data_IF_314611633088
#
_entry.id   IF_314611633088
#
_cell.length_a   1.000
_cell.length_b   1.000
_cell.length_c   1.000
_cell.angle_alpha   90.00
_cell.angle_beta   90.00
_cell.angle_gamma   90.00
#
_symmetry.space_group_name_H-M   'P 1'
#
loop_
_entity.id
_entity.type
_entity.pdbx_description
1 polymer ?
#
# COMPACT_ATOMS: atom_id res chain seq x y z
N UNK A 1 22.34 14.69 -9.83
CA UNK A 1 21.79 13.67 -10.23
C UNK A 1 20.88 13.30 -9.26
N UNK A 2 19.28 13.74 -8.87
CA UNK A 2 18.03 13.39 -8.07
C UNK A 2 17.94 11.76 -8.68
N UNK A 3 18.63 11.26 -7.58
CA UNK A 3 17.93 9.60 -8.00
C UNK A 3 15.57 9.73 -7.42
N UNK A 4 15.82 9.72 -8.91
CA UNK A 4 14.09 9.72 -8.62
C UNK A 4 13.79 8.08 -7.98
N UNK A 5 13.70 8.69 -6.10
CA UNK A 5 13.47 6.83 -5.62
C UNK A 5 12.25 6.33 -6.09
N UNK A 6 11.99 5.29 -6.37
CA UNK A 6 10.67 4.63 -7.12
C UNK A 6 9.80 4.97 -5.96
N UNK A 7 9.03 5.71 -5.95
CA UNK A 7 7.77 5.91 -5.03
C UNK A 7 7.00 4.72 -4.33
N UNK A 8 6.66 4.12 -6.17
CA UNK A 8 6.17 2.55 -5.68
C UNK A 8 6.86 1.56 -5.15
N UNK A 9 8.45 1.41 -5.16
CA UNK A 9 9.01 0.18 -4.37
C UNK A 9 8.41 -0.65 -3.75
N UNK A 10 7.92 0.13 -2.58
CA UNK A 10 7.56 -0.68 -1.20
C UNK A 10 6.41 -1.38 -2.01
N UNK A 11 4.98 -1.32 -3.19
CA UNK A 11 4.52 -2.17 -3.65
C UNK A 11 4.77 -3.09 -4.27
N UNK A 12 6.01 -3.01 -4.99
CA UNK A 12 6.68 -3.69 -6.17
C UNK A 12 7.21 -4.87 -5.32
N UNK A 13 7.55 -4.70 -4.25
CA UNK A 13 8.40 -5.71 -3.25
C UNK A 13 6.96 -6.91 -3.17
N UNK A 14 5.94 -6.08 -2.83
CA UNK A 14 4.73 -7.27 -2.19
C UNK A 14 3.61 -7.45 -3.61
N UNK A 15 3.97 -7.13 -4.88
CA UNK A 15 2.98 -6.71 -5.96
C UNK A 15 1.94 -8.67 -6.35
N UNK A 16 3.16 -9.75 -6.18
CA UNK A 16 2.26 -10.77 -6.01
C UNK A 16 1.29 -10.92 -5.57
N UNK A 17 1.83 -10.93 -4.00
CA UNK A 17 0.75 -11.10 -3.01
C UNK A 17 -0.62 -10.42 -2.68
N UNK A 18 -0.31 -8.96 -3.36
CA UNK A 18 -1.40 -8.03 -3.68
C UNK A 18 -2.23 -7.97 -4.52
N UNK A 19 -1.60 -8.53 -5.85
CA UNK A 19 -2.55 -8.58 -6.71
C UNK A 19 -3.52 -10.04 -6.56
N UNK A 20 -2.68 -11.01 -6.05
CA UNK A 20 -3.53 -12.25 -5.46
C UNK A 20 -3.90 -11.94 -3.79
N UNK A 21 -4.44 -10.82 -3.80
CA UNK A 21 -4.84 -10.50 -1.69
C UNK A 21 -6.05 -11.35 -1.44
N UNK A 22 -7.19 -12.05 -2.37
CA UNK A 22 -7.64 -13.03 -1.87
C UNK A 22 -7.74 -14.32 -1.78
N UNK A 23 -6.32 -15.01 -2.24
CA UNK A 23 -5.65 -16.22 -2.07
C UNK A 23 -4.56 -15.69 -0.66
N UNK A 24 -4.16 -14.76 -0.56
CA UNK A 24 -2.94 -14.52 0.41
C UNK A 24 -4.49 -14.66 1.54
N UNK A 25 -5.25 -14.01 1.89
CA UNK A 25 -6.60 -13.52 2.46
C UNK A 25 -6.97 -15.48 2.94
N UNK A 26 -7.09 -16.02 2.26
CA UNK A 26 -7.29 -17.52 2.59
C UNK A 26 -6.98 -18.60 3.23
N UNK A 27 -5.22 -18.22 2.88
CA UNK A 27 -4.25 -18.58 3.73
C UNK A 27 -3.98 -18.69 5.04
N UNK A 28 -4.08 -19.58 5.87
CA UNK A 28 -3.83 -19.62 7.15
C UNK A 28 -2.38 -18.98 8.18
N UNK A 29 -1.46 -18.91 6.82
CA UNK A 29 -0.51 -18.68 7.27
C UNK A 29 -0.05 -17.45 6.80
N UNK A 30 -1.20 -16.67 5.63
CA UNK A 30 -1.04 -15.34 5.45
C UNK A 30 -0.70 -14.11 5.64
N UNK A 31 -0.90 -14.64 7.63
CA UNK A 31 -0.90 -13.10 8.67
C UNK A 31 0.43 -12.86 8.02
N UNK A 32 1.58 -12.90 8.12
CA UNK A 32 3.00 -12.16 7.62
C UNK A 32 2.73 -10.98 6.06
N UNK A 33 2.08 -12.09 5.44
CA UNK A 33 2.41 -11.42 4.09
C UNK A 33 1.04 -9.99 3.64
N UNK A 34 0.06 -10.27 4.72
CA UNK A 34 -0.81 -9.77 4.64
C UNK A 34 -0.79 -8.06 5.60
N UNK A 35 0.25 -8.35 6.45
CA UNK A 35 0.87 -6.92 7.46
C UNK A 35 1.76 -6.65 6.69
N UNK A 36 2.68 -7.28 5.55
CA UNK A 36 3.98 -6.57 4.68
C UNK A 36 3.23 -6.03 3.67
N UNK A 37 1.70 -6.02 2.95
CA UNK A 37 0.90 -5.02 2.12
C UNK A 37 0.68 -3.94 2.73
N UNK A 38 0.33 -4.22 4.11
CA UNK A 38 -0.25 -3.16 4.66
C UNK A 38 0.98 -2.27 4.83
N UNK A 39 1.99 -2.56 5.35
CA UNK A 39 3.51 -1.82 5.59
C UNK A 39 3.59 -1.06 4.19
N UNK A 40 3.62 -1.59 3.36
CA UNK A 40 4.18 -1.69 1.46
C UNK A 40 3.04 -0.39 1.53
N UNK A 41 1.81 -0.50 1.60
CA UNK A 41 0.87 0.39 1.42
C UNK A 41 0.72 1.93 1.93
N UNK A 42 1.02 1.71 3.61
CA UNK A 42 1.57 3.03 4.46
C UNK A 42 3.23 3.45 4.03
N UNK A 43 3.90 2.69 3.49
CA UNK A 43 5.13 3.28 3.13
C UNK A 43 5.03 4.23 1.25
N UNK A 44 4.34 3.38 0.74
CA UNK A 44 4.31 4.39 -0.28
C UNK A 44 3.10 5.56 -0.38
N UNK A 45 2.24 5.23 0.40
CA UNK A 45 1.90 6.44 1.17
C UNK A 45 2.89 7.62 1.11
N UNK A 46 3.70 7.25 2.42
CA UNK A 46 4.97 8.21 2.84
C UNK A 46 5.60 8.72 2.02
N UNK A 47 5.89 8.11 0.37
CA UNK A 47 6.85 8.20 -0.34
C UNK A 47 6.15 9.48 -1.21
N UNK A 48 4.76 9.14 -1.44
CA UNK A 48 4.17 9.87 -2.09
C UNK A 48 3.60 11.25 -1.60
N UNK A 49 3.12 11.37 -0.30
CA UNK A 49 3.61 12.78 0.36
C UNK A 49 4.61 13.61 0.66
N UNK A 50 5.57 12.57 0.64
CA UNK A 50 7.29 13.47 0.41
C UNK A 50 7.42 13.95 -0.95
N UNK A 51 6.52 13.50 -2.26
CA UNK A 51 6.94 13.67 -3.03
C UNK A 51 6.09 15.24 -3.94
N UNK A 52 7.33 15.94 -4.39
CA UNK A 52 7.26 17.51 -5.34
C UNK A 52 6.10 17.22 -6.43
N UNK A 53 4.75 17.80 -5.90
CA UNK A 53 4.18 18.07 -7.35
C UNK A 53 4.27 19.32 -7.97
N UNK A 54 4.80 19.46 -9.24
CA UNK A 54 5.29 20.56 -10.02
C UNK A 54 4.53 21.28 -10.06
N UNK A 55 3.00 20.99 -10.57
CA UNK A 55 1.69 21.72 -10.73
C UNK A 55 0.70 21.60 -9.60
N UNK A 56 0.00 22.16 -9.78
CA UNK A 56 -1.19 22.25 -8.80
C UNK A 56 -2.46 20.73 -8.81
N UNK A 57 -2.48 20.59 -10.09
CA UNK A 57 -2.82 19.31 -10.67
C UNK A 57 -2.09 18.04 -9.89
N UNK A 58 -0.74 17.97 -10.24
CA UNK A 58 0.22 17.07 -9.65
C UNK A 58 -0.04 17.18 -8.25
N UNK A 59 0.13 18.11 -7.26
CA UNK A 59 -0.37 18.09 -5.59
C UNK A 59 -1.44 17.60 -5.31
N UNK A 60 -2.33 17.54 -6.49
CA UNK A 60 -4.02 17.37 -6.32
C UNK A 60 -3.94 15.42 -6.17
N UNK A 61 -3.17 15.03 -6.73
CA UNK A 61 -3.13 13.64 -7.73
C UNK A 61 -2.30 13.32 -6.83
N UNK A 62 -0.98 13.39 -5.99
CA UNK A 62 -0.47 12.98 -5.40
C UNK A 62 -1.41 13.15 -4.07
N UNK A 63 -1.92 13.91 -3.48
CA UNK A 63 -2.65 14.26 -2.06
C UNK A 63 -4.03 13.10 -2.15
N UNK A 64 -4.94 12.68 -3.76
CA UNK A 64 -5.88 11.49 -3.76
C UNK A 64 -4.64 10.40 -3.81
N UNK A 65 -3.95 10.13 -4.13
CA UNK A 65 -3.26 9.02 -3.92
C UNK A 65 -2.70 8.57 -2.45
N UNK A 66 -2.48 9.30 -1.54
CA UNK A 66 -1.73 9.19 -0.77
C UNK A 66 -2.89 8.94 0.47
N UNK A 67 -4.01 9.77 0.38
CA UNK A 67 -5.47 8.82 0.99
C UNK A 67 -6.12 7.96 0.43
N UNK A 68 -6.13 7.26 -0.67
CA UNK A 68 -6.31 6.09 -1.41
C UNK A 68 -5.15 5.01 -1.00
N UNK A 69 -4.23 4.88 -0.56
CA UNK A 69 -3.27 4.02 -0.40
C UNK A 69 -3.39 3.58 0.97
N UNK A 70 -3.90 5.28 1.77
CA UNK A 70 -4.29 4.67 3.49
C UNK A 70 -5.65 3.99 3.71
N UNK A 71 -6.21 4.40 3.06
CA UNK A 71 -7.79 3.83 3.19
C UNK A 71 -7.26 2.51 2.35
N UNK A 72 -6.48 1.49 1.50
CA UNK A 72 -6.40 0.69 1.02
C UNK A 72 -5.41 -0.21 2.38
N UNK A 73 -4.78 0.25 2.66
CA UNK A 73 -3.71 -0.41 4.13
C UNK A 73 -5.00 -0.60 5.24
N UNK A 74 -6.04 0.14 5.59
CA UNK A 74 -7.17 -0.07 6.79
C UNK A 74 -8.05 -1.05 6.03
N UNK A 75 -8.40 -1.00 4.81
CA UNK A 75 -9.44 -2.29 4.25
C UNK A 75 -8.29 -3.76 4.47
N UNK A 76 -7.50 -3.82 4.18
CA UNK A 76 -6.54 -4.70 3.96
C UNK A 76 -5.77 -5.25 5.15
N UNK A 77 -6.32 -4.38 6.56
CA UNK A 77 -6.27 -4.57 7.96
C UNK A 77 -7.47 -5.16 8.27
N UNK A 78 -8.95 -4.43 8.12
CA UNK A 78 -9.71 -4.94 8.15
C UNK A 78 -10.62 -6.50 7.71
N UNK A 79 -10.32 -6.66 6.68
CA UNK A 79 -9.93 -8.41 6.06
C UNK A 79 -9.39 -9.31 6.63
N UNK A 80 -7.82 -9.34 7.49
CA UNK A 80 -7.08 -9.73 7.87
C UNK A 80 -7.73 -9.95 9.52
N UNK A 81 -8.00 -9.39 10.17
CA UNK A 81 -9.00 -9.46 11.24
C UNK A 81 -9.89 -9.97 11.06
N UNK A 82 -10.71 -9.97 10.79
CA UNK A 82 -12.22 -10.69 10.09
C UNK A 82 -12.17 -11.75 9.87
N UNK A 83 -10.92 -12.23 9.08
CA UNK A 83 -10.56 -14.18 8.77
C UNK A 83 -9.99 -14.69 10.45
N UNK A 84 -9.24 -13.62 10.96
CA UNK A 84 -8.41 -14.22 12.38
C UNK A 84 -9.62 -14.71 13.02
N UNK A 85 -10.57 -13.68 13.20
CA UNK A 85 -11.58 -13.87 14.46
C UNK A 85 -12.93 -14.69 13.51
N UNK A 86 -12.66 -15.88 13.06
CA UNK A 86 -12.90 -17.30 12.31
C UNK A 86 -12.53 -18.14 12.90
#
# INVERSE_FOLDING_TARGET
>A
MTQTTNIYAPLEACATDFNDLQKTLADPAGGPRLAAIREALEATAKNVGEAQGATELDRNDLARLYRGLLAAGRIVGQLADKRGAS
#
